data_IF_726861255560
#
_entry.id   IF_726861255560
#
_cell.length_a   1.000
_cell.length_b   1.000
_cell.length_c   1.000
_cell.angle_alpha   90.00
_cell.angle_beta   90.00
_cell.angle_gamma   90.00
#
_symmetry.space_group_name_H-M   'P 1'
#
loop_
_entity.id
_entity.type
_entity.pdbx_description
1 polymer ?
#
# COMPACT_ATOMS: atom_id res chain seq x y z
N UNK A 1 -26.63 32.38 -45.20
CA UNK A 1 -26.19 33.31 -43.93
C UNK A 1 -27.58 34.03 -43.57
N UNK A 2 -28.31 33.58 -42.18
CA UNK A 2 -29.02 33.84 -41.70
C UNK A 2 -30.12 32.61 -41.30
N UNK A 3 -29.60 31.67 -40.51
CA UNK A 3 -29.97 31.77 -38.91
C UNK A 3 -31.22 32.40 -38.79
N UNK A 4 -32.06 31.74 -37.48
CA UNK A 4 -33.14 31.62 -37.04
C UNK A 4 -34.23 30.70 -35.91
N UNK A 5 -34.28 30.50 -35.12
CA UNK A 5 -35.58 29.48 -34.71
C UNK A 5 -34.83 28.24 -34.21
N UNK A 6 -34.82 27.59 -33.09
CA UNK A 6 -35.46 27.69 -31.81
C UNK A 6 -36.50 26.86 -31.32
N UNK A 7 -36.04 25.49 -30.31
CA UNK A 7 -37.36 25.25 -29.52
C UNK A 7 -36.26 24.46 -28.60
N UNK A 8 -36.94 25.02 -27.93
CA UNK A 8 -36.70 24.52 -26.11
C UNK A 8 -37.14 23.13 -25.57
N UNK A 9 -36.72 22.35 -24.59
CA UNK A 9 -36.99 21.80 -23.58
C UNK A 9 -38.11 20.70 -23.77
N UNK A 10 -37.67 19.57 -23.03
CA UNK A 10 -38.91 18.79 -21.47
C UNK A 10 -37.99 17.93 -21.62
N UNK A 11 -37.80 17.89 -19.96
CA UNK A 11 -37.24 17.00 -19.00
C UNK A 11 -38.55 15.97 -18.58
N UNK A 12 -38.24 14.72 -18.24
CA UNK A 12 -38.63 13.87 -17.92
C UNK A 12 -37.62 12.31 -17.51
N UNK A 13 -37.33 12.01 -16.62
CA UNK A 13 -37.99 11.38 -15.10
C UNK A 13 -38.75 10.12 -15.45
N UNK A 14 -37.71 8.99 -15.31
CA UNK A 14 -38.07 7.30 -14.53
C UNK A 14 -39.27 7.02 -14.35
N UNK A 15 -39.07 6.07 -14.95
CA UNK A 15 -39.95 4.76 -14.49
C UNK A 15 -40.03 3.50 -14.34
N UNK A 16 -39.78 2.84 -12.56
CA UNK A 16 -39.11 1.64 -12.20
C UNK A 16 -40.15 0.79 -12.54
N UNK A 17 -39.29 -0.69 -13.31
CA UNK A 17 -40.17 -1.72 -13.33
C UNK A 17 -39.15 -3.06 -12.01
N UNK A 18 -40.08 -2.99 -11.13
CA UNK A 18 -39.60 -3.81 -10.27
C UNK A 18 -40.39 -5.13 -11.50
N UNK A 19 -40.10 -6.74 -11.42
CA UNK A 19 -40.24 -7.76 -11.65
C UNK A 19 -39.54 -8.68 -10.83
N UNK A 20 -40.20 -9.49 -9.78
CA UNK A 20 -40.32 -10.39 -9.01
C UNK A 20 -40.00 -12.07 -9.65
N UNK A 21 -39.13 -13.05 -9.03
CA UNK A 21 -39.30 -13.82 -9.88
C UNK A 21 -38.78 -14.93 -9.25
N UNK A 22 -39.85 -15.88 -8.03
CA UNK A 22 -39.40 -16.63 -7.15
C UNK A 22 -39.09 -18.09 -7.81
N UNK A 23 -37.80 -18.63 -7.96
CA UNK A 23 -37.39 -19.49 -7.75
C UNK A 23 -36.71 -20.71 -6.46
N UNK A 24 -37.19 -21.65 -5.62
CA UNK A 24 -36.46 -22.30 -4.92
C UNK A 24 -36.14 -23.34 -5.32
N UNK A 25 -35.17 -24.12 -4.77
CA UNK A 25 -34.98 -25.86 -3.94
C UNK A 25 -33.87 -26.03 -3.78
N UNK A 26 -34.52 -26.09 -1.90
CA UNK A 26 -32.98 -27.32 -1.11
C UNK A 26 -33.45 -28.33 -1.27
N UNK A 27 -33.07 -29.35 -0.68
CA UNK A 27 -31.30 -29.38 0.03
C UNK A 27 -30.58 -30.34 -0.39
N UNK A 28 -29.35 -30.45 0.26
CA UNK A 28 -28.92 -31.75 1.10
C UNK A 28 -27.37 -31.34 1.31
N UNK A 29 -26.66 -30.63 2.62
CA UNK A 29 -26.29 -31.46 3.62
C UNK A 29 -24.73 -32.13 3.31
N UNK A 30 -23.98 -31.47 4.08
CA UNK A 30 -22.89 -32.06 4.02
C UNK A 30 -21.66 -31.28 4.61
N UNK A 31 -21.68 -30.09 5.92
CA UNK A 31 -20.41 -29.93 7.36
C UNK A 31 -20.14 -31.38 8.03
N UNK A 32 -18.67 -31.43 8.14
CA UNK A 32 -17.92 -30.51 8.75
C UNK A 32 -16.38 -30.70 8.23
N UNK A 33 -15.69 -29.47 8.50
CA UNK A 33 -14.69 -28.61 9.65
C UNK A 33 -14.22 -27.90 8.98
N UNK A 34 -14.06 -26.64 9.79
CA UNK A 34 -13.12 -26.04 10.33
C UNK A 34 -11.70 -26.53 10.33
N UNK A 35 -10.28 -26.24 9.62
CA UNK A 35 -9.11 -26.18 10.40
C UNK A 35 -8.21 -24.85 9.23
N UNK A 36 -7.31 -24.31 10.00
CA UNK A 36 -6.30 -23.03 9.74
C UNK A 36 -5.36 -23.52 8.80
N UNK A 37 -5.34 -22.32 7.45
CA UNK A 37 -4.20 -22.91 6.92
C UNK A 37 -3.41 -21.66 7.20
N UNK A 38 -2.66 -21.03 7.75
CA UNK A 38 -1.17 -20.73 8.25
C UNK A 38 -0.21 -21.86 7.76
N UNK A 39 0.61 -21.79 6.98
CA UNK A 39 1.53 -22.61 6.02
C UNK A 39 2.46 -21.93 5.08
N UNK A 40 3.01 -21.43 5.34
CA UNK A 40 4.06 -20.96 4.23
C UNK A 40 4.55 -22.09 3.25
N UNK A 41 4.96 -22.28 2.03
CA UNK A 41 5.45 -23.36 1.36
C UNK A 41 6.62 -23.39 1.83
N UNK A 42 7.33 -24.95 1.78
CA UNK A 42 9.15 -24.33 2.25
C UNK A 42 9.72 -24.47 0.97
N UNK A 43 10.75 -23.49 1.14
CA UNK A 43 11.76 -22.93 0.08
C UNK A 43 12.46 -24.20 0.06
N UNK A 44 12.66 -25.14 -0.99
CA UNK A 44 13.18 -25.64 -0.99
C UNK A 44 15.37 -25.24 -1.08
N UNK A 45 16.46 -26.15 -0.30
CA UNK A 45 17.35 -26.02 -0.08
C UNK A 45 18.14 -25.38 -1.33
N UNK A 46 18.95 -23.68 -1.64
CA UNK A 46 19.55 -24.05 -2.66
C UNK A 46 20.62 -24.64 -2.87
N UNK A 47 20.77 -25.38 -4.11
CA UNK A 47 21.88 -26.49 -4.30
C UNK A 47 22.64 -25.83 -4.91
N UNK A 48 23.68 -25.87 -4.17
CA UNK A 48 25.65 -25.06 -4.71
C UNK A 48 25.96 -26.16 -5.47
N UNK A 49 26.12 -25.80 -6.98
CA UNK A 49 27.27 -26.21 -7.78
C UNK A 49 28.86 -25.76 -7.42
N UNK A 50 29.03 -26.61 -7.30
CA UNK A 50 30.75 -26.72 -6.83
C UNK A 50 31.12 -27.02 -8.38
N UNK A 51 31.60 -26.50 -8.76
CA UNK A 51 32.50 -26.54 -10.40
C UNK A 51 34.07 -27.73 -9.82
N UNK A 52 34.01 -28.72 -10.11
CA UNK A 52 35.07 -29.23 -9.67
C UNK A 52 35.95 -29.40 -11.65
N UNK A 53 37.25 -29.28 -11.69
CA UNK A 53 37.98 -28.53 -12.80
C UNK A 53 38.70 -30.17 -13.42
N UNK A 54 38.46 -30.45 -14.64
CA UNK A 54 38.88 -31.47 -15.85
C UNK A 54 40.13 -30.77 -15.78
N UNK A 55 41.35 -32.09 -15.38
CA UNK A 55 42.52 -31.83 -15.92
C UNK A 55 42.58 -33.07 -16.54
N UNK A 56 42.89 -33.83 -17.96
CA UNK A 56 43.91 -34.26 -17.95
C UNK A 56 43.75 -35.03 -19.60
N UNK A 57 44.57 -34.17 -20.07
CA UNK A 57 45.20 -34.58 -21.80
C UNK A 57 46.17 -35.92 -21.34
N UNK A 58 45.92 -36.72 -21.98
CA UNK A 58 46.88 -38.23 -22.79
C UNK A 58 46.71 -38.74 -23.52
N UNK A 59 46.61 -39.13 -25.20
CA UNK A 59 46.28 -39.97 -25.66
C UNK A 59 47.09 -41.50 -25.74
N UNK A 60 47.06 -42.48 -25.46
CA UNK A 60 47.38 -43.71 -25.52
C UNK A 60 46.66 -45.10 -26.00
N UNK A 61 46.45 -45.50 -27.64
CA UNK A 61 46.00 -46.47 -27.73
C UNK A 61 46.03 -47.82 -28.01
N UNK A 62 45.48 -48.47 -27.56
CA UNK A 62 45.28 -50.24 -28.11
C UNK A 62 44.13 -50.21 -28.91
N UNK A 63 44.41 -51.01 -29.68
CA UNK A 63 42.67 -51.76 -30.57
C UNK A 63 42.25 -53.11 -29.77
N UNK A 64 40.97 -53.42 -29.65
CA UNK A 64 40.33 -54.57 -29.45
C UNK A 64 39.00 -54.62 -29.91
N UNK A 65 38.58 -55.16 -31.26
CA UNK A 65 37.54 -55.30 -31.59
C UNK A 65 36.67 -55.78 -30.71
N UNK A 66 35.22 -54.95 -30.53
CA UNK A 66 33.87 -56.10 -30.44
C UNK A 66 32.48 -55.28 -31.21
N UNK A 67 32.30 -55.94 -32.42
CA UNK A 67 31.02 -55.47 -32.40
C UNK A 67 29.65 -55.74 -31.80
N UNK A 68 29.17 -54.94 -31.05
CA UNK A 68 27.84 -54.80 -30.79
C UNK A 68 27.02 -53.73 -30.97
N UNK A 69 26.18 -53.79 -31.52
CA UNK A 69 25.31 -52.27 -32.24
C UNK A 69 24.61 -52.46 -30.84
N UNK A 70 24.81 -51.51 -30.02
CA UNK A 70 23.85 -50.68 -28.88
C UNK A 70 23.63 -49.06 -28.97
N UNK A 71 22.71 -49.16 -29.92
CA UNK A 71 22.30 -47.41 -29.81
C UNK A 71 22.43 -46.92 -28.73
N UNK A 72 23.22 -45.77 -28.48
CA UNK A 72 23.10 -44.95 -27.24
C UNK A 72 21.76 -44.84 -27.31
N UNK A 73 21.20 -44.75 -25.69
CA UNK A 73 20.17 -44.22 -25.18
C UNK A 73 20.10 -43.37 -25.83
N UNK A 74 18.89 -42.95 -26.71
CA UNK A 74 18.88 -41.35 -27.13
C UNK A 74 17.85 -41.09 -25.58
N UNK A 75 18.50 -40.38 -24.85
CA UNK A 75 18.02 -39.26 -23.74
C UNK A 75 17.17 -38.45 -24.37
N UNK A 76 15.72 -38.77 -25.42
CA UNK A 76 14.81 -38.62 -25.49
C UNK A 76 13.83 -38.62 -24.12
N UNK A 77 13.85 -38.40 -23.39
CA UNK A 77 12.80 -38.04 -22.08
C UNK A 77 12.17 -36.49 -22.73
N UNK A 78 11.65 -36.71 -23.17
CA UNK A 78 10.05 -36.45 -23.49
C UNK A 78 9.97 -35.01 -23.44
N UNK A 79 10.62 -34.01 -24.11
CA UNK A 79 10.21 -32.79 -24.77
C UNK A 79 9.06 -32.47 -25.45
N UNK A 80 8.41 -31.57 -24.71
CA UNK A 80 6.83 -31.51 -24.83
C UNK A 80 7.00 -30.46 -26.14
N UNK A 81 5.76 -29.92 -26.62
CA UNK A 81 5.67 -29.29 -28.16
C UNK A 81 6.17 -28.03 -28.00
N UNK A 82 6.58 -27.75 -27.13
CA UNK A 82 7.29 -26.30 -26.96
C UNK A 82 8.91 -26.25 -26.73
N UNK A 83 9.31 -27.30 -27.22
CA UNK A 83 10.57 -27.94 -26.47
C UNK A 83 11.25 -28.18 -25.19
N UNK A 84 9.98 -27.96 -23.85
CA UNK A 84 10.56 -27.98 -22.63
C UNK A 84 9.98 -29.16 -22.23
N UNK A 85 11.15 -29.40 -21.04
CA UNK A 85 10.65 -30.96 -20.37
C UNK A 85 9.89 -30.51 -19.55
N UNK A 86 8.95 -31.82 -19.06
CA UNK A 86 8.40 -31.01 -18.15
C UNK A 86 8.65 -30.66 -16.75
N UNK A 87 9.63 -30.44 -16.26
CA UNK A 87 10.48 -30.27 -14.98
C UNK A 87 10.87 -28.71 -15.09
N UNK A 88 10.91 -28.23 -16.73
CA UNK A 88 11.41 -26.75 -17.28
C UNK A 88 9.88 -26.29 -17.35
N UNK A 89 8.99 -26.91 -17.47
CA UNK A 89 7.50 -26.35 -17.03
C UNK A 89 7.05 -26.19 -16.41
N UNK A 90 6.88 -26.74 -14.94
CA UNK A 90 7.08 -26.43 -13.77
C UNK A 90 7.67 -25.17 -13.46
N UNK A 91 8.92 -24.95 -14.03
CA UNK A 91 9.68 -23.43 -13.94
C UNK A 91 9.08 -22.66 -14.07
N UNK A 92 8.59 -22.81 -15.53
CA UNK A 92 8.07 -21.43 -16.41
C UNK A 92 6.58 -20.98 -15.62
N UNK A 93 5.60 -22.05 -14.67
CA UNK A 93 4.35 -21.67 -14.78
C UNK A 93 4.74 -21.29 -13.07
N UNK A 94 5.96 -21.45 -12.18
CA UNK A 94 6.30 -21.07 -10.99
C UNK A 94 6.89 -19.47 -11.53
N UNK A 95 7.15 -19.08 -12.19
CA UNK A 95 7.77 -17.73 -12.95
C UNK A 95 6.88 -16.85 -13.18
N UNK A 96 5.73 -17.43 -14.05
CA UNK A 96 4.54 -16.68 -14.56
C UNK A 96 3.85 -16.45 -12.86
N UNK A 97 3.39 -17.51 -12.43
CA UNK A 97 2.75 -16.76 -10.83
C UNK A 97 3.50 -15.61 -10.62
N UNK A 98 4.71 -16.21 -10.27
CA UNK A 98 5.44 -14.96 -9.63
C UNK A 98 5.12 -13.56 -10.07
N UNK A 99 5.48 -13.83 -11.39
CA UNK A 99 5.67 -12.30 -12.44
C UNK A 99 3.99 -11.86 -12.29
N UNK A 100 2.93 -12.29 -12.49
CA UNK A 100 1.63 -11.98 -11.86
C UNK A 100 1.16 -11.37 -10.66
N UNK A 101 2.05 -12.08 -9.56
CA UNK A 101 1.83 -11.59 -8.18
C UNK A 101 2.86 -9.94 -8.03
N UNK A 102 3.47 -10.36 -8.43
CA UNK A 102 4.97 -8.86 -8.48
C UNK A 102 4.05 -8.20 -9.20
N UNK A 103 3.53 -8.31 -10.20
CA UNK A 103 2.92 -6.83 -11.11
C UNK A 103 1.73 -6.31 -10.12
N UNK A 104 0.65 -7.00 -10.04
CA UNK A 104 -0.15 -6.75 -8.96
C UNK A 104 0.09 -6.10 -7.94
N UNK A 105 1.31 -6.86 -6.87
CA UNK A 105 1.53 -5.80 -5.84
C UNK A 105 2.24 -4.71 -6.02
N UNK A 106 3.00 -4.30 -7.15
CA UNK A 106 3.26 -3.16 -7.30
C UNK A 106 2.12 -1.82 -8.16
N UNK A 107 1.40 -2.35 -9.04
CA UNK A 107 0.28 -1.85 -9.30
C UNK A 107 -0.23 -1.83 -8.06
N UNK A 108 -1.03 -2.32 -6.94
CA UNK A 108 -1.39 -1.64 -5.87
C UNK A 108 -1.11 -0.06 -5.49
N UNK A 109 0.33 -0.53 -5.05
CA UNK A 109 0.97 0.86 -4.42
C UNK A 109 1.12 1.52 -5.50
N UNK A 110 1.33 2.08 -6.68
CA UNK A 110 1.34 2.39 -7.77
C UNK A 110 -0.33 3.35 -7.90
N UNK A 111 -1.07 2.76 -7.93
CA UNK A 111 -2.57 3.00 -7.63
C UNK A 111 -3.01 3.82 -6.82
N UNK A 112 -2.58 3.55 -5.75
CA UNK A 112 -3.16 4.06 -4.55
C UNK A 112 -2.36 4.60 -4.26
N UNK A 113 -0.80 5.04 -4.44
CA UNK A 113 -0.02 6.37 -4.46
C UNK A 113 -0.76 7.47 -5.05
N UNK A 114 -0.61 7.59 -6.26
CA UNK A 114 -1.19 8.49 -6.83
C UNK A 114 -0.01 9.21 -7.52
N UNK A 115 -0.13 10.94 -7.35
CA UNK A 115 1.02 11.59 -7.42
C UNK A 115 2.32 11.57 -6.85
N UNK A 116 1.97 10.86 -5.33
CA UNK A 116 3.08 10.23 -4.43
C UNK A 116 3.81 9.16 -4.59
N UNK A 117 3.76 7.99 -5.38
CA UNK A 117 4.23 7.29 -6.05
C UNK A 117 4.71 7.53 -7.54
N UNK A 118 5.91 6.99 -7.24
CA UNK A 118 6.22 6.51 -8.33
C UNK A 118 6.12 5.66 -9.71
N UNK A 119 6.60 5.55 -10.81
CA UNK A 119 6.29 4.21 -11.84
C UNK A 119 6.44 2.80 -10.78
N UNK A 120 6.14 1.86 -10.94
CA UNK A 120 6.57 0.61 -10.44
C UNK A 120 7.96 0.20 -11.59
N UNK A 121 8.59 -0.18 -11.06
CA UNK A 121 10.09 -1.23 -10.96
C UNK A 121 10.25 -2.19 -10.44
N UNK A 122 10.53 -3.47 -11.40
CA UNK A 122 10.79 -4.64 -11.82
C UNK A 122 12.25 -5.02 -11.92
N UNK A 123 12.50 -6.43 -10.90
CA UNK A 123 13.35 -7.30 -11.04
C UNK A 123 13.13 -8.19 -12.09
N UNK A 124 13.70 -8.88 -12.99
CA UNK A 124 13.80 -9.97 -13.98
C UNK A 124 14.27 -11.06 -14.07
N UNK A 125 13.94 -12.34 -13.64
CA UNK A 125 14.72 -13.46 -14.45
C UNK A 125 14.03 -14.17 -15.59
N UNK A 126 15.26 -14.58 -16.31
CA UNK A 126 14.65 -15.43 -17.30
C UNK A 126 15.04 -16.93 -17.15
N UNK A 127 13.62 -17.03 -17.79
CA UNK A 127 13.39 -18.32 -17.73
C UNK A 127 14.03 -19.72 -18.43
N UNK A 128 13.68 -20.94 -18.50
CA UNK A 128 14.14 -21.98 -19.62
C UNK A 128 13.46 -21.55 -21.20
N UNK A 129 12.73 -21.25 -21.20
CA UNK A 129 11.82 -20.28 -22.48
C UNK A 129 12.59 -19.40 -22.87
N UNK A 130 12.93 -19.09 -22.08
CA UNK A 130 13.95 -17.86 -23.08
C UNK A 130 13.17 -16.26 -22.08
N UNK A 131 12.30 -16.57 -21.80
CA UNK A 131 11.15 -15.20 -21.37
C UNK A 131 11.99 -14.65 -20.18
N UNK A 132 11.54 -13.39 -19.96
CA UNK A 132 11.87 -12.69 -18.30
C UNK A 132 10.15 -12.28 -18.00
N UNK A 133 10.47 -12.98 -16.51
CA UNK A 133 9.47 -12.80 -15.79
C UNK A 133 9.74 -12.13 -14.30
N UNK A 134 9.12 -11.20 -13.81
CA UNK A 134 9.36 -9.97 -12.74
C UNK A 134 9.16 -11.07 -11.55
N UNK A 135 10.16 -11.22 -10.82
CA UNK A 135 10.55 -11.91 -9.53
C UNK A 135 10.41 -11.13 -8.23
N UNK A 136 10.76 -9.76 -8.66
CA UNK A 136 10.48 -9.06 -7.47
C UNK A 136 10.21 -7.35 -7.81
N UNK A 137 9.53 -6.64 -7.18
CA UNK A 137 9.50 -5.38 -7.73
C UNK A 137 9.30 -4.23 -6.78
N UNK A 138 9.34 -2.47 -7.18
CA UNK A 138 9.30 -1.63 -5.85
C UNK A 138 8.44 -0.98 -6.24
N UNK A 139 7.61 0.08 -5.56
CA UNK A 139 7.71 1.60 -5.64
C UNK A 139 7.41 2.38 -4.75
N UNK A 140 8.34 3.45 -5.34
CA UNK A 140 9.06 4.89 -4.59
C UNK A 140 7.63 5.58 -4.30
N UNK A 141 7.63 5.75 -2.76
CA UNK A 141 6.27 6.33 -2.31
C UNK A 141 7.16 7.69 -1.53
N UNK A 142 7.04 8.79 -1.86
CA UNK A 142 7.23 10.09 -1.33
C UNK A 142 6.82 10.06 0.10
N UNK A 143 7.44 10.52 1.03
CA UNK A 143 7.36 10.19 2.33
C UNK A 143 7.63 11.73 3.19
N UNK A 144 8.24 12.93 2.44
CA UNK A 144 8.52 13.91 2.36
C UNK A 144 7.08 15.06 2.80
N UNK A 145 7.64 15.64 4.17
CA UNK A 145 6.51 16.89 4.31
C UNK A 145 6.19 18.29 3.63
N UNK A 146 4.90 18.61 3.09
CA UNK A 146 5.22 19.87 2.43
C UNK A 146 5.28 21.06 3.06
N UNK A 147 6.60 21.97 3.28
CA UNK A 147 6.82 23.00 4.19
C UNK A 147 6.14 23.99 3.93
N UNK A 148 5.82 24.45 5.11
CA UNK A 148 4.80 25.34 5.29
C UNK A 148 3.45 25.44 5.30
N UNK A 149 3.29 24.08 5.42
CA UNK A 149 1.75 23.69 4.52
C UNK A 149 1.33 22.15 5.48
N UNK A 150 1.25 22.30 6.97
CA UNK A 150 0.73 21.35 7.58
C UNK A 150 -0.88 20.32 7.64
N UNK A 151 -1.29 20.89 7.01
CA UNK A 151 -2.68 20.59 6.19
C UNK A 151 -2.53 19.99 4.75
N UNK A 152 -1.85 20.08 4.03
CA UNK A 152 -1.69 19.33 2.61
C UNK A 152 -0.30 18.32 2.89
N UNK A 153 0.56 18.44 4.13
CA UNK A 153 1.21 17.26 4.57
C UNK A 153 0.04 16.01 5.32
N UNK A 154 -0.53 16.36 6.29
CA UNK A 154 -1.67 15.38 6.72
C UNK A 154 -2.63 14.99 5.34
N UNK A 155 -2.94 15.09 4.59
CA UNK A 155 -3.62 14.93 3.54
C UNK A 155 -2.56 14.04 2.61
N UNK A 156 -1.23 14.36 2.59
CA UNK A 156 -0.19 13.64 1.86
C UNK A 156 -0.07 11.94 2.56
N UNK A 157 0.54 12.38 3.88
CA UNK A 157 0.92 11.53 4.35
C UNK A 157 0.00 10.16 4.55
N UNK A 158 -1.38 10.93 4.52
CA UNK A 158 -2.25 9.81 4.91
C UNK A 158 -3.20 9.02 3.20
N UNK A 159 -2.48 9.66 2.39
CA UNK A 159 -2.21 8.95 0.84
C UNK A 159 -1.14 8.23 0.56
N UNK A 160 0.07 8.78 1.15
CA UNK A 160 1.30 7.71 1.37
C UNK A 160 0.92 6.56 2.50
N UNK A 161 0.08 6.44 3.42
CA UNK A 161 0.13 5.35 4.69
C UNK A 161 -0.94 4.40 3.68
N UNK A 162 -1.54 4.99 2.79
CA UNK A 162 -2.38 3.98 2.71
C UNK A 162 -1.86 2.97 1.27
N UNK A 163 -1.33 3.99 0.58
CA UNK A 163 -0.85 3.37 -0.85
C UNK A 163 0.34 2.20 -0.30
N UNK A 164 0.98 2.60 1.13
CA UNK A 164 2.31 1.49 1.09
C UNK A 164 1.58 0.37 2.41
N UNK A 165 0.04 0.47 2.48
CA UNK A 165 -0.55 -0.61 2.80
C UNK A 165 -2.01 -1.39 2.02
N UNK A 166 -1.43 -0.85 0.79
CA UNK A 166 -2.03 -1.08 -0.23
C UNK A 166 -2.40 -2.62 -0.82
N UNK A 167 -1.18 -3.63 -0.96
CA UNK A 167 -1.63 -4.68 -1.26
C UNK A 167 -1.68 -5.33 -0.17
N UNK A 168 -2.27 -7.09 -0.22
CA UNK A 168 -2.80 -7.66 0.70
C UNK A 168 -1.93 -8.15 1.88
N UNK A 169 -1.02 -8.12 1.68
CA UNK A 169 0.96 -8.68 2.11
C UNK A 169 1.22 -7.69 1.45
N UNK A 170 1.78 -6.34 2.76
CA UNK A 170 2.62 -5.38 2.63
C UNK A 170 4.26 -5.93 2.67
N UNK A 171 5.37 -5.97 2.48
CA UNK A 171 6.49 -6.06 2.59
C UNK A 171 6.77 -5.50 3.98
N UNK A 172 8.11 -5.72 4.55
CA UNK A 172 9.18 -5.30 5.39
C UNK A 172 9.04 -3.50 5.34
N UNK A 173 9.38 -3.21 4.34
CA UNK A 173 9.69 -2.07 3.21
C UNK A 173 8.61 -1.23 3.26
N UNK A 174 7.14 -1.56 2.73
CA UNK A 174 6.04 -1.06 3.02
C UNK A 174 5.47 -0.53 4.27
N UNK A 175 5.74 -1.25 5.01
CA UNK A 175 5.52 -1.00 6.28
C UNK A 175 6.35 -0.01 7.26
N UNK A 176 7.47 0.11 6.76
CA UNK A 176 8.20 0.76 7.24
C UNK A 176 7.80 2.50 6.42
N UNK A 177 7.57 2.34 5.46
CA UNK A 177 6.92 3.69 4.79
C UNK A 177 5.93 4.16 5.59
N UNK A 178 4.85 3.12 6.22
CA UNK A 178 3.82 3.25 6.24
C UNK A 178 4.15 4.04 8.02
N UNK A 179 4.96 3.50 8.72
CA UNK A 179 5.47 4.01 9.70
C UNK A 179 5.67 5.18 9.90
N UNK A 180 6.67 5.79 8.91
CA UNK A 180 7.02 7.11 8.76
C UNK A 180 6.14 7.84 8.40
N UNK A 181 5.10 7.79 7.45
CA UNK A 181 3.55 8.29 7.37
C UNK A 181 3.11 8.80 8.35
N UNK A 182 3.00 7.76 9.39
CA UNK A 182 2.14 8.20 10.51
C UNK A 182 2.62 8.70 11.24
N UNK A 183 4.22 8.81 11.69
CA UNK A 183 5.11 10.00 12.34
C UNK A 183 5.03 11.13 11.88
N UNK A 184 4.75 11.58 10.70
CA UNK A 184 4.76 12.94 10.10
C UNK A 184 3.01 13.17 10.15
N UNK A 185 2.32 12.65 9.67
CA UNK A 185 1.33 12.90 10.12
C UNK A 185 0.82 13.37 11.81
N UNK A 186 1.46 12.86 12.79
CA UNK A 186 1.37 13.03 14.35
C UNK A 186 1.92 14.50 14.62
N UNK A 187 3.25 14.81 13.37
CA UNK A 187 4.48 16.09 13.84
C UNK A 187 2.89 17.08 12.89
N UNK A 188 2.60 16.91 11.96
CA UNK A 188 1.96 17.90 11.32
C UNK A 188 0.50 18.14 11.51
N UNK A 189 0.26 16.98 12.23
CA UNK A 189 -1.56 17.75 13.61
C UNK A 189 -0.89 18.56 14.42
N UNK A 190 0.50 18.42 15.13
CA UNK A 190 1.10 19.05 16.18
C UNK A 190 1.39 20.85 16.05
N UNK A 191 1.67 20.68 14.42
CA UNK A 191 2.50 21.87 13.83
C UNK A 191 0.98 22.96 13.39
N UNK A 192 -0.15 22.01 12.82
CA UNK A 192 -1.55 22.74 12.49
C UNK A 192 -2.11 23.44 14.00
N UNK A 193 -1.91 22.24 15.21
CA UNK A 193 -2.83 22.98 16.02
C UNK A 193 -2.09 24.17 16.82
N UNK A 194 -1.05 24.40 16.57
CA UNK A 194 -0.29 25.48 16.93
C UNK A 194 0.00 26.70 16.44
N UNK A 195 -0.20 26.40 14.95
CA UNK A 195 -0.84 27.49 13.84
C UNK A 195 -2.33 27.92 14.10
N UNK A 196 -3.03 27.54 14.42
CA UNK A 196 -4.35 27.63 14.83
C UNK A 196 -4.46 28.36 16.35
N UNK A 197 -3.45 28.69 16.97
CA UNK A 197 -3.04 28.76 18.42
C UNK A 197 -2.89 30.52 18.27
N UNK A 198 -1.66 30.25 17.55
CA UNK A 198 -0.80 31.82 17.21
C UNK A 198 -1.91 32.81 16.65
N UNK A 199 -2.59 32.34 15.34
CA UNK A 199 -3.44 33.10 14.71
C UNK A 199 -4.42 33.29 15.58
N UNK A 200 -5.22 32.76 16.66
CA UNK A 200 -6.42 32.97 17.63
C UNK A 200 -6.38 33.75 18.39
N UNK A 201 -4.81 34.55 18.52
CA UNK A 201 -4.37 35.40 19.13
C UNK A 201 -4.25 36.72 18.73
N UNK A 202 -5.77 36.97 18.36
CA UNK A 202 -5.72 38.68 18.34
C UNK A 202 -5.01 39.41 19.31
N UNK A 203 -3.49 40.22 19.20
CA UNK A 203 -3.40 41.26 19.70
C UNK A 203 -4.07 41.75 20.54
N UNK A 204 -4.20 41.79 22.00
CA UNK A 204 -4.90 42.76 22.96
C UNK A 204 -4.08 44.13 23.16
N UNK A 205 -4.45 45.05 21.90
CA UNK A 205 -4.21 46.15 21.64
C UNK A 205 -5.88 47.17 22.40
N UNK A 206 -6.14 46.62 23.15
CA UNK A 206 -6.53 47.50 24.19
C UNK A 206 -5.70 48.36 24.63
N UNK A 207 -5.85 49.54 24.28
CA UNK A 207 -5.42 50.61 24.40
C UNK A 207 -6.38 50.66 26.23
N UNK A 208 -5.36 50.66 27.27
CA UNK A 208 -5.99 51.43 28.34
C UNK A 208 -5.76 52.91 28.62
N UNK A 209 -6.83 53.91 27.67
CA UNK A 209 -6.65 55.09 28.01
C UNK A 209 -6.40 55.50 29.05
N UNK A 210 -5.47 56.22 29.58
CA UNK A 210 -5.14 56.69 31.19
C UNK A 210 -5.64 58.20 31.20
N UNK A 211 -7.36 57.90 31.42
CA UNK A 211 -8.32 58.65 31.80
C UNK A 211 -7.98 58.86 33.47
N UNK A 212 -7.00 59.41 34.08
CA UNK A 212 -7.08 60.02 35.50
C UNK A 212 -6.52 61.60 35.45
N UNK A 213 -7.44 62.91 36.30
CA UNK A 213 -7.96 61.76 37.59
C UNK A 213 -9.25 62.95 37.94
N UNK A 214 -10.08 62.46 39.03
CA UNK A 214 -10.71 63.71 39.67
C UNK A 214 -11.17 63.00 41.39
N UNK A 215 -10.32 63.92 42.17
CA UNK A 215 -10.80 63.98 43.40
C UNK A 215 -12.00 64.27 44.00
N UNK A 216 -12.88 63.45 44.77
CA UNK A 216 -14.19 63.53 45.74
C UNK A 216 -14.74 62.13 46.01
N UNK A 217 -14.05 61.26 47.27
CA UNK A 217 -15.08 60.40 47.49
C UNK A 217 -14.14 59.89 49.39
N UNK A 218 -13.29 60.65 49.85
CA UNK A 218 -12.53 60.13 50.79
C UNK A 218 -13.78 61.28 52.17
N UNK A 219 -15.04 61.38 52.01
CA UNK A 219 -15.65 61.36 53.31
C UNK A 219 -17.46 60.98 53.42
N UNK A 220 -17.72 59.91 54.09
CA UNK A 220 -18.69 59.61 54.70
C UNK A 220 -18.40 58.15 55.75
N UNK A 221 -17.93 58.49 57.00
CA UNK A 221 -17.61 58.08 58.22
C UNK A 221 -19.07 57.93 59.01
N UNK A 222 -19.60 56.88 59.28
CA UNK A 222 -20.61 56.98 60.46
C UNK A 222 -21.94 56.99 60.63
N UNK A 223 -23.16 56.03 59.81
CA UNK A 223 -23.78 55.32 60.43
C UNK A 223 -24.06 54.19 59.43
N UNK A 224 -24.30 52.83 60.31
CA UNK A 224 -25.25 52.42 61.30
C UNK A 224 -24.17 50.95 61.74
N UNK A 225 -24.32 51.05 63.27
CA UNK A 225 -24.04 50.16 63.79
C UNK A 225 -24.99 48.99 63.68
N UNK A 226 -24.40 47.86 64.04
CA UNK A 226 -25.56 46.56 64.69
C UNK A 226 -26.48 45.99 63.78
N UNK A 227 -26.35 44.31 63.55
CA UNK A 227 -26.87 43.08 63.71
C UNK A 227 -25.65 42.19 63.47
N UNK A 228 -25.31 41.59 64.53
CA UNK A 228 -25.56 40.09 64.97
C UNK A 228 -24.57 39.22 63.78
N UNK A 229 -23.20 38.78 63.64
CA UNK A 229 -23.03 37.57 64.29
C UNK A 229 -23.46 36.96 65.46
N UNK A 230 -24.70 36.01 65.28
CA UNK A 230 -24.39 34.75 66.51
C UNK A 230 -25.92 33.88 66.10
N UNK A 231 -25.49 32.54 66.35
CA UNK A 231 -26.35 31.07 66.47
C UNK A 231 -25.88 30.53 64.79
N UNK A 232 -24.81 29.34 65.13
CA UNK A 232 -25.04 28.24 65.50
C UNK A 232 -26.10 27.51 64.61
N UNK A 233 -26.01 26.55 64.20
CA UNK A 233 -24.62 25.36 64.43
C UNK A 233 -24.63 24.15 63.83
#
# INVERSE_FOLDING_TARGET
MRIGSADLAITAVQASRTATATATPSPKKGDPAARPEGAAPPVPPAVGYTQSPLSADTITAVQGQNRTDGKPPSDQDETGSDGLTPEEEAIVDDLQQRDAEVRRHEQAHAAVGGQYAGAPSYEYERGPDGQFYAVGGEVSIDTSAIPGDPEATIAKMQQVRRAALAPAQPSAQDRRVATEAQQALVEARAELAQAESDEGSPAASVEPERTAPDDSASRSLAAARAFQQTTAR
#
